data_IF_807336016586
#
_entry.id   IF_807336016586
#
_cell.length_a   1.000
_cell.length_b   1.000
_cell.length_c   1.000
_cell.angle_alpha   90.00
_cell.angle_beta   90.00
_cell.angle_gamma   90.00
#
_symmetry.space_group_name_H-M   'P 1'
#
loop_
_entity.id
_entity.type
_entity.pdbx_description
1 polymer ?
#
# COMPACT_ATOMS: atom_id res chain seq x y z
N UNK A 1 1.09 17.69 -31.88
CA UNK A 1 1.11 19.18 -30.90
C UNK A 1 0.55 18.54 -29.89
N UNK A 2 -0.71 18.52 -29.71
CA UNK A 2 -1.66 18.72 -28.50
C UNK A 2 -1.62 17.32 -27.90
N UNK A 3 -0.66 16.46 -28.54
CA UNK A 3 -0.57 15.17 -28.13
C UNK A 3 0.76 15.13 -27.12
N UNK A 4 1.94 16.17 -27.65
CA UNK A 4 2.68 16.49 -26.95
C UNK A 4 2.30 16.71 -25.70
N UNK A 5 2.01 17.87 -25.04
CA UNK A 5 1.29 18.59 -23.91
C UNK A 5 0.03 17.73 -23.35
N UNK A 6 -0.41 17.23 -23.84
CA UNK A 6 -1.62 16.13 -22.83
C UNK A 6 -0.50 15.14 -22.59
N UNK A 7 0.34 14.72 -23.72
CA UNK A 7 0.91 13.52 -22.25
C UNK A 7 1.92 13.82 -21.71
N UNK A 8 2.56 15.10 -21.93
CA UNK A 8 3.29 15.66 -20.74
C UNK A 8 2.40 15.68 -19.58
N UNK A 9 1.44 16.23 -19.26
CA UNK A 9 0.53 16.66 -18.31
C UNK A 9 -0.08 15.34 -17.89
N UNK A 10 -0.37 14.53 -18.37
CA UNK A 10 -0.74 13.07 -18.11
C UNK A 10 0.18 12.23 -17.59
N UNK A 11 1.48 12.25 -18.04
CA UNK A 11 2.77 11.52 -17.11
C UNK A 11 2.98 12.63 -15.87
N UNK A 12 2.73 13.71 -16.10
CA UNK A 12 3.07 14.87 -14.34
C UNK A 12 2.03 14.63 -13.65
N UNK A 13 0.65 14.56 -13.57
CA UNK A 13 -0.07 14.06 -12.99
C UNK A 13 -0.42 12.79 -12.36
N UNK A 14 -0.13 11.51 -13.18
CA UNK A 14 -0.11 10.04 -12.93
C UNK A 14 1.10 9.91 -12.09
N UNK A 15 2.39 10.66 -12.06
CA UNK A 15 3.40 10.79 -11.29
C UNK A 15 3.37 11.38 -9.91
N UNK A 16 2.28 12.41 -9.99
CA UNK A 16 2.06 13.01 -8.88
C UNK A 16 1.24 12.22 -7.89
N UNK A 17 0.34 11.90 -8.61
CA UNK A 17 -0.65 11.07 -7.86
C UNK A 17 -0.31 9.26 -6.93
N UNK A 18 0.76 8.75 -7.94
CA UNK A 18 1.29 7.65 -7.67
C UNK A 18 2.06 8.06 -6.36
N UNK A 19 2.88 9.35 -6.15
CA UNK A 19 3.36 10.02 -5.26
C UNK A 19 2.60 10.04 -3.89
N UNK A 20 1.60 10.79 -4.31
CA UNK A 20 0.93 11.11 -3.30
C UNK A 20 0.32 9.82 -2.63
N UNK A 21 -0.33 8.81 -3.32
CA UNK A 21 -0.32 7.34 -3.15
C UNK A 21 0.20 6.92 -2.20
N UNK A 22 1.54 6.38 -2.82
CA UNK A 22 2.68 5.65 -2.00
C UNK A 22 2.46 6.47 -0.62
N UNK A 23 3.13 7.67 -0.19
CA UNK A 23 2.77 9.08 0.64
C UNK A 23 1.87 8.73 1.94
N UNK A 24 0.46 8.58 1.25
CA UNK A 24 -0.91 8.96 2.01
C UNK A 24 -1.24 7.35 2.51
N UNK A 25 -0.94 6.61 1.42
CA UNK A 25 -1.88 5.46 1.43
C UNK A 25 -1.01 4.11 2.18
N UNK A 26 -0.08 3.42 1.12
CA UNK A 26 1.10 2.86 1.19
C UNK A 26 1.61 3.26 2.78
N UNK A 27 2.79 4.30 2.76
CA UNK A 27 3.29 4.10 3.81
C UNK A 27 2.45 4.15 4.87
N UNK A 28 1.43 4.89 4.99
CA UNK A 28 0.63 5.01 6.63
C UNK A 28 0.27 3.48 7.03
N UNK A 29 0.06 2.53 6.53
CA UNK A 29 -0.24 1.07 6.64
C UNK A 29 0.61 0.60 7.67
N UNK A 30 1.90 0.39 7.43
CA UNK A 30 2.88 0.01 8.30
C UNK A 30 2.90 0.70 9.43
N UNK A 31 2.70 1.75 9.44
CA UNK A 31 2.28 2.84 10.97
C UNK A 31 1.44 2.44 11.67
N UNK A 32 -0.07 2.38 10.74
CA UNK A 32 -0.80 1.92 11.69
C UNK A 32 -1.36 0.63 11.81
N UNK A 33 -0.34 -0.45 10.98
CA UNK A 33 -0.40 -1.58 11.85
C UNK A 33 0.52 -1.55 13.42
N UNK A 34 1.50 -0.93 13.12
CA UNK A 34 2.94 -0.82 14.31
C UNK A 34 1.92 0.16 15.26
N UNK A 35 1.23 0.90 15.33
CA UNK A 35 0.26 1.31 16.33
C UNK A 35 -0.66 -0.02 16.64
N UNK A 36 -1.57 -0.40 16.02
CA UNK A 36 -2.46 -1.52 16.07
C UNK A 36 -1.92 -3.06 17.18
N UNK A 37 -0.63 -3.13 16.38
CA UNK A 37 0.17 -4.17 17.58
C UNK A 37 0.11 -3.51 19.06
N UNK A 38 0.92 -2.61 19.28
CA UNK A 38 1.05 -1.62 20.45
C UNK A 38 0.14 -1.67 21.11
N UNK A 39 -1.32 -1.36 20.46
CA UNK A 39 -2.46 -1.58 21.72
C UNK A 39 -3.13 -2.65 21.71
N UNK A 40 -3.06 -3.61 21.11
CA UNK A 40 -3.55 -4.78 20.77
C UNK A 40 -2.41 -5.86 22.11
N UNK A 41 -1.62 -5.40 22.33
CA UNK A 41 -0.12 -5.58 23.28
C UNK A 41 -0.21 -5.14 24.62
N UNK A 42 -0.65 -4.00 24.96
CA UNK A 42 -1.18 -3.32 25.96
C UNK A 42 -1.97 -4.17 27.22
N UNK A 43 -0.90 -4.34 28.21
CA UNK A 43 -1.81 -4.55 29.46
C UNK A 43 -1.54 -4.03 30.53
N UNK A 44 -2.50 -3.77 31.07
CA UNK A 44 -3.01 -2.71 31.75
C UNK A 44 -2.52 -1.21 31.86
N UNK A 45 -2.21 -1.15 30.72
CA UNK A 45 -2.13 0.59 30.11
C UNK A 45 -0.20 0.79 29.81
N UNK A 46 0.73 -0.48 30.60
CA UNK A 46 1.77 -0.88 29.92
C UNK A 46 2.28 -1.70 28.97
N UNK A 47 2.69 -1.00 27.74
CA UNK A 47 3.40 -1.93 26.33
C UNK A 47 4.49 -3.18 27.52
N UNK A 48 4.26 -3.86 26.85
CA UNK A 48 5.35 -4.83 27.47
C UNK A 48 6.92 -4.42 26.33
N UNK A 49 7.93 -4.16 27.10
CA UNK A 49 8.80 -3.33 26.72
C UNK A 49 9.87 -4.75 25.41
N UNK A 50 9.75 -5.90 25.39
CA UNK A 50 9.94 -6.74 24.64
C UNK A 50 9.34 -6.44 23.04
N UNK A 51 8.01 -6.21 23.13
CA UNK A 51 7.09 -6.43 21.88
C UNK A 51 7.03 -4.96 21.57
N UNK A 52 7.48 -3.73 22.67
CA UNK A 52 7.61 -2.29 21.86
C UNK A 52 8.71 -2.01 21.41
N UNK A 53 9.91 -2.98 21.90
CA UNK A 53 11.23 -3.06 21.01
C UNK A 53 11.66 -3.86 19.56
N UNK A 54 10.32 -4.95 19.89
CA UNK A 54 10.48 -5.25 18.04
C UNK A 54 9.25 -4.91 17.45
N UNK A 55 8.17 -4.43 17.97
CA UNK A 55 6.95 -3.62 16.93
C UNK A 55 8.57 -2.21 16.21
N UNK A 56 8.92 -1.84 16.75
CA UNK A 56 10.00 -1.06 15.69
C UNK A 56 10.38 -1.56 14.43
N UNK A 57 10.84 -2.61 14.44
CA UNK A 57 10.43 -3.15 12.79
C UNK A 57 9.85 -2.66 11.53
N UNK A 58 8.46 -2.63 12.17
CA UNK A 58 7.11 -2.06 11.03
C UNK A 58 7.58 -0.18 11.34
N UNK A 59 8.26 0.19 12.09
CA UNK A 59 8.08 1.50 11.77
C UNK A 59 9.60 1.85 11.29
N UNK A 60 10.26 0.88 11.37
CA UNK A 60 11.63 0.82 10.18
C UNK A 60 11.51 0.51 8.78
N UNK A 61 10.72 -0.28 8.62
CA UNK A 61 9.86 -0.61 7.63
C UNK A 61 9.42 1.24 6.93
N UNK A 62 8.38 1.57 7.61
CA UNK A 62 7.19 2.56 7.12
C UNK A 62 8.88 3.89 7.39
N UNK A 63 9.81 3.88 7.88
CA UNK A 63 10.46 5.20 7.80
C UNK A 63 12.02 5.22 6.26
N UNK A 64 11.84 3.49 5.84
CA UNK A 64 12.37 3.15 4.95
C UNK A 64 11.74 3.47 3.78
N UNK A 65 10.41 3.31 3.79
CA UNK A 65 9.79 3.88 2.11
C UNK A 65 9.65 5.10 2.17
N UNK A 66 9.00 5.72 3.94
CA UNK A 66 8.70 7.53 3.20
C UNK A 66 10.09 7.99 2.73
N UNK A 67 11.23 7.46 3.57
CA UNK A 67 12.15 8.48 2.94
C UNK A 67 12.65 8.43 2.16
N UNK A 68 12.46 6.90 1.05
CA UNK A 68 12.80 6.68 -0.45
C UNK A 68 11.58 7.64 -1.09
N UNK A 69 10.37 7.77 -0.64
CA UNK A 69 9.43 8.34 -1.44
C UNK A 69 9.48 9.74 -1.21
N UNK A 70 10.10 10.48 -0.30
CA UNK A 70 10.13 11.90 0.11
C UNK A 70 11.87 12.27 -0.32
N UNK A 71 12.90 10.99 -1.13
CA UNK A 71 14.14 11.70 -1.80
C UNK A 71 13.50 11.18 -3.46
N UNK A 72 12.70 10.76 -4.04
CA UNK A 72 11.96 10.80 -4.88
C UNK A 72 10.94 11.97 -5.35
N UNK A 73 10.26 12.38 -4.11
CA UNK A 73 9.75 13.55 -4.65
C UNK A 73 10.55 14.89 -4.31
N UNK A 74 11.45 14.71 -3.62
CA UNK A 74 12.58 16.02 -3.29
C UNK A 74 13.39 16.16 -5.00
N UNK A 75 14.20 15.01 -4.89
CA UNK A 75 14.71 14.98 -6.41
C UNK A 75 13.89 14.61 -7.82
N UNK A 76 12.92 14.22 -7.52
CA UNK A 76 12.74 13.85 -9.20
C UNK A 76 11.08 14.43 -9.98
N UNK A 77 10.61 14.81 -8.88
CA UNK A 77 9.32 15.44 -8.87
C UNK A 77 9.32 16.44 -9.48
N UNK A 78 10.52 17.26 -9.11
CA UNK A 78 11.39 18.92 -9.56
C UNK A 78 11.51 18.86 -10.96
N UNK A 79 12.75 17.85 -11.60
CA UNK A 79 12.69 17.46 -12.85
C UNK A 79 11.35 17.19 -13.82
N UNK A 80 10.22 16.66 -13.45
CA UNK A 80 9.40 16.00 -14.10
C UNK A 80 8.15 17.41 -13.73
N UNK A 81 8.37 18.40 -12.98
CA UNK A 81 7.69 19.90 -13.20
C UNK A 81 8.37 20.51 -14.50
N UNK A 82 9.83 20.57 -14.07
CA UNK A 82 10.50 21.21 -15.37
C UNK A 82 10.25 20.52 -16.62
N UNK A 83 10.08 19.69 -17.25
CA UNK A 83 9.93 19.00 -17.97
C UNK A 83 8.43 19.31 -18.64
N UNK A 84 7.43 19.07 -17.87
CA UNK A 84 6.29 19.51 -18.38
C UNK A 84 6.15 21.02 -18.76
N UNK A 85 6.72 21.68 -18.00
CA UNK A 85 7.03 23.37 -18.50
C UNK A 85 7.63 23.48 -19.92
N UNK A 86 8.69 22.69 -19.95
CA UNK A 86 9.38 22.72 -21.47
C UNK A 86 8.95 21.80 -22.85
N UNK A 87 8.06 20.80 -22.09
CA UNK A 87 6.93 19.78 -22.73
C UNK A 87 5.94 21.31 -23.63
N UNK A 88 5.00 22.09 -23.10
CA UNK A 88 4.13 22.67 -23.47
C UNK A 88 5.49 24.10 -24.10
N UNK A 89 6.21 24.35 -24.23
CA UNK A 89 6.65 25.05 -25.32
C UNK A 89 7.45 24.83 -25.88
N UNK A 90 7.98 23.80 -25.96
CA UNK A 90 8.18 22.48 -27.50
C UNK A 90 6.77 22.63 -28.51
N UNK A 91 5.98 22.18 -27.39
CA UNK A 91 4.86 21.25 -28.02
C UNK A 91 3.99 22.47 -29.07
N UNK A 92 4.43 23.87 -28.88
CA UNK A 92 3.97 25.09 -30.23
C UNK A 92 4.98 25.18 -31.32
N UNK A 93 5.88 24.77 -31.06
CA UNK A 93 7.14 24.84 -32.18
C UNK A 93 6.64 24.65 -33.50
N UNK A 94 6.49 23.29 -33.65
CA UNK A 94 6.11 23.13 -35.06
C UNK A 94 5.20 23.80 -36.11
N UNK A 95 3.74 24.23 -34.34
CA UNK A 95 2.71 25.30 -35.12
C UNK A 95 3.70 26.57 -35.86
N UNK A 96 4.48 27.05 -35.04
CA UNK A 96 4.97 28.43 -35.47
C UNK A 96 5.95 27.97 -36.49
N UNK A 97 6.91 27.28 -36.90
CA UNK A 97 7.86 26.67 -37.74
C UNK A 97 6.52 26.63 -39.07
N UNK A 98 5.48 25.62 -39.33
CA UNK A 98 4.79 25.58 -39.78
C UNK A 98 4.30 26.73 -40.95
N UNK A 99 3.85 27.42 -39.51
CA UNK A 99 3.25 29.22 -40.25
C UNK A 99 4.60 30.36 -40.94
N UNK A 100 5.46 30.19 -40.45
CA UNK A 100 6.85 30.05 -41.18
C UNK A 100 6.73 29.44 -42.78
N UNK A 101 6.72 28.19 -42.72
CA UNK A 101 6.60 27.71 -44.10
C UNK A 101 5.99 28.16 -45.07
N UNK A 102 4.73 28.52 -44.52
CA UNK A 102 3.22 29.17 -45.12
C UNK A 102 3.72 29.87 -45.34
N UNK A 103 4.08 31.39 -45.05
CA UNK A 103 4.05 32.47 -44.99
C UNK A 103 5.35 32.78 -46.22
N UNK A 104 6.52 31.84 -46.26
CA UNK A 104 7.43 31.97 -47.16
C UNK A 104 6.52 31.41 -48.66
N UNK A 105 6.02 30.23 -48.48
CA UNK A 105 5.03 29.96 -49.30
C UNK A 105 4.08 30.68 -50.50
N UNK A 106 3.10 31.78 -49.45
CA UNK A 106 2.32 32.88 -50.14
C UNK A 106 3.35 33.90 -50.94
N UNK A 107 4.45 34.29 -49.66
CA UNK A 107 5.59 35.35 -49.85
C UNK A 107 6.20 34.70 -51.28
N UNK A 108 6.19 33.87 -51.72
CA UNK A 108 7.28 33.28 -52.75
C UNK A 108 8.47 33.67 -52.87
N UNK A 109 9.11 33.77 -51.16
CA UNK A 109 10.71 33.57 -51.20
C UNK A 109 11.19 33.21 -51.72
N UNK A 110 12.22 33.46 -52.78
CA UNK A 110 13.18 32.04 -53.32
C UNK A 110 14.35 32.45 -52.64
N UNK A 111 14.92 33.14 -51.95
CA UNK A 111 16.36 33.71 -52.12
C UNK A 111 16.95 33.37 -50.60
N UNK A 112 18.10 32.80 -50.21
CA UNK A 112 18.92 32.52 -48.97
C UNK A 112 18.32 31.88 -48.04
N UNK A 113 16.92 32.46 -47.56
CA UNK A 113 16.05 32.43 -46.15
C UNK A 113 15.47 31.19 -45.82
N UNK A 114 14.72 30.75 -47.19
CA UNK A 114 14.86 29.54 -46.87
C UNK A 114 15.58 28.02 -46.76
N UNK A 115 16.78 28.27 -47.10
CA UNK A 115 18.07 27.41 -47.02
C UNK A 115 18.33 26.94 -45.38
N UNK A 116 18.58 28.59 -44.82
CA UNK A 116 18.71 29.09 -43.49
C UNK A 116 17.47 28.00 -42.48
N UNK A 117 16.41 28.50 -42.73
CA UNK A 117 15.06 27.78 -42.02
C UNK A 117 15.26 26.63 -41.90
N UNK A 118 15.79 25.67 -43.47
CA UNK A 118 15.80 24.38 -43.83
C UNK A 118 16.63 23.46 -42.84
N UNK A 119 17.62 24.00 -42.45
CA UNK A 119 18.76 23.95 -41.94
C UNK A 119 18.19 23.74 -39.76
N UNK A 120 17.62 24.80 -39.51
CA UNK A 120 17.23 24.90 -38.75
C UNK A 120 15.76 23.81 -38.06
N UNK A 121 15.16 23.44 -39.17
CA UNK A 121 14.15 22.51 -39.88
C UNK A 121 14.65 21.02 -38.71
N UNK A 122 16.05 21.18 -39.79
CA UNK A 122 16.72 19.58 -39.71
C UNK A 122 17.02 19.64 -38.35
N UNK A 123 18.08 20.41 -37.43
CA UNK A 123 18.30 20.19 -36.32
C UNK A 123 17.06 20.15 -35.16
N UNK A 124 16.01 20.76 -35.38
CA UNK A 124 15.10 21.02 -34.44
C UNK A 124 14.26 19.70 -34.48
N UNK A 125 13.93 19.03 -36.22
CA UNK A 125 13.37 17.61 -36.29
C UNK A 125 14.25 16.53 -35.67
N UNK A 126 15.62 16.79 -35.74
CA UNK A 126 16.85 15.60 -35.25
C UNK A 126 16.13 15.48 -33.47
N UNK A 127 16.48 16.45 -32.71
CA UNK A 127 16.09 16.67 -31.73
C UNK A 127 14.61 16.32 -31.41
N UNK A 128 13.82 16.19 -32.02
CA UNK A 128 12.29 15.59 -31.65
C UNK A 128 12.18 13.89 -32.11
N UNK A 129 12.60 13.75 -33.20
CA UNK A 129 13.33 12.16 -33.11
C UNK A 129 13.26 11.77 -32.18
N UNK A 130 14.80 12.34 -31.48
CA UNK A 130 15.28 11.84 -30.40
C UNK A 130 14.34 11.67 -29.47
N UNK A 131 13.58 12.57 -29.21
CA UNK A 131 12.67 12.63 -27.89
C UNK A 131 11.53 11.69 -28.15
N UNK A 132 11.20 10.95 -29.68
CA UNK A 132 10.28 10.23 -29.73
C UNK A 132 10.38 9.00 -29.89
N UNK A 133 12.06 8.61 -29.57
CA UNK A 133 12.80 7.11 -29.25
C UNK A 133 12.66 6.78 -27.79
N UNK A 134 12.92 8.20 -27.25
CA UNK A 134 13.11 8.09 -25.98
C UNK A 134 11.52 7.66 -25.11
N UNK A 135 11.10 8.46 -25.46
CA UNK A 135 9.25 8.14 -25.08
C UNK A 135 8.55 7.44 -25.27
N UNK A 136 9.07 6.63 -26.86
CA UNK A 136 8.34 5.67 -26.91
C UNK A 136 8.74 4.43 -26.56
N UNK A 137 10.29 4.20 -26.25
CA UNK A 137 11.23 3.57 -25.62
C UNK A 137 10.68 3.03 -23.58
N UNK A 138 10.28 4.75 -23.06
CA UNK A 138 9.92 4.67 -22.34
C UNK A 138 8.45 4.39 -21.61
N UNK A 139 7.44 4.65 -23.09
CA UNK A 139 6.27 4.20 -22.74
C UNK A 139 5.80 2.44 -23.06
N UNK A 140 7.13 1.65 -23.66
CA UNK A 140 7.35 0.19 -23.80
C UNK A 140 7.60 -0.11 -22.45
N UNK A 141 8.61 0.38 -21.55
CA UNK A 141 8.61 0.16 -20.40
C UNK A 141 7.64 0.44 -19.50
N UNK A 142 6.90 1.57 -19.51
CA UNK A 142 5.92 1.68 -18.88
C UNK A 142 4.39 0.70 -19.15
N UNK A 143 4.42 0.71 -20.05
CA UNK A 143 3.35 -1.06 -20.20
C UNK A 143 3.61 -2.33 -19.65
N UNK A 144 5.44 -2.57 -19.59
CA UNK A 144 6.08 -3.60 -19.16
C UNK A 144 5.55 -3.75 -17.46
N UNK A 145 5.53 -2.58 -16.83
CA UNK A 145 5.39 -2.02 -15.45
C UNK A 145 3.73 -2.13 -15.31
N UNK A 146 3.15 -1.99 -15.70
CA UNK A 146 1.82 -2.24 -15.90
C UNK A 146 1.22 -3.88 -15.58
N UNK A 147 2.46 -4.82 -16.42
CA UNK A 147 2.20 -5.57 -16.51
C UNK A 147 2.59 -6.64 -15.53
N UNK A 148 3.27 -6.07 -14.92
CA UNK A 148 4.41 -6.29 -13.37
C UNK A 148 3.16 -6.38 -12.05
N UNK A 149 2.42 -6.03 -12.23
CA UNK A 149 0.88 -5.82 -11.03
C UNK A 149 0.68 -7.23 -11.87
N UNK A 150 -0.16 -7.86 -12.80
CA UNK A 150 -0.24 -9.10 -13.23
C UNK A 150 0.44 -10.02 -12.69
N UNK A 151 1.59 -9.80 -12.70
CA UNK A 151 2.84 -10.75 -12.90
C UNK A 151 2.83 -11.16 -11.24
N UNK A 152 2.86 -10.12 -10.50
CA UNK A 152 2.78 -10.12 -9.07
C UNK A 152 1.59 -10.88 -7.98
N UNK A 153 0.70 -10.62 -8.73
CA UNK A 153 -0.99 -11.27 -8.46
C UNK A 153 -0.90 -12.46 -9.05
N UNK A 154 -0.59 -12.70 -10.11
CA UNK A 154 -0.23 -14.17 -10.86
C UNK A 154 1.15 -14.66 -9.78
N UNK A 155 1.79 -14.29 -8.80
CA UNK A 155 3.15 -14.77 -8.15
C UNK A 155 3.83 -15.69 -9.63
N UNK A 156 4.36 -14.78 -10.48
CA UNK A 156 5.08 -14.80 -11.77
C UNK A 156 6.31 -14.36 -11.70
N UNK A 157 8.03 -14.54 -12.23
CA UNK A 157 8.63 -13.64 -11.70
C UNK A 157 8.46 -12.82 -12.93
N UNK A 158 8.79 -11.26 -11.65
CA UNK A 158 9.02 -10.13 -12.45
C UNK A 158 10.16 -9.28 -11.56
N UNK A 159 10.07 -7.71 -11.66
CA UNK A 159 11.37 -6.85 -11.38
C UNK A 159 10.35 -6.56 -9.46
N UNK A 160 9.73 -7.17 -9.75
CA UNK A 160 8.93 -7.06 -8.11
C UNK A 160 9.42 -8.53 -7.41
N UNK A 161 9.21 -9.36 -8.20
CA UNK A 161 9.79 -11.17 -7.47
C UNK A 161 11.16 -11.00 -7.29
N UNK A 162 12.00 -10.40 -8.17
CA UNK A 162 13.03 -10.47 -8.18
C UNK A 162 14.40 -9.52 -7.28
N UNK A 163 13.60 -8.33 -6.68
CA UNK A 163 14.46 -7.25 -6.35
C UNK A 163 13.99 -6.98 -4.87
N UNK A 164 12.27 -6.82 -4.69
CA UNK A 164 11.90 -6.61 -3.84
C UNK A 164 11.40 -7.77 -2.57
N UNK A 165 11.08 -8.30 -3.17
CA UNK A 165 10.78 -10.00 -2.51
C UNK A 165 12.12 -10.42 -1.46
N UNK A 166 13.48 -10.50 -2.48
CA UNK A 166 14.52 -10.88 -1.55
C UNK A 166 15.34 -9.96 -0.69
N UNK A 167 14.82 -8.33 -1.06
CA UNK A 167 15.66 -7.73 0.06
C UNK A 167 14.76 -7.05 1.17
N UNK A 168 13.22 -7.71 1.05
CA UNK A 168 12.45 -7.73 1.97
C UNK A 168 12.45 -9.10 3.15
N UNK A 169 12.81 -10.03 2.38
CA UNK A 169 13.28 -11.11 2.75
C UNK A 169 14.83 -11.36 3.84
N UNK A 170 15.32 -10.80 3.02
CA UNK A 170 17.19 -10.30 3.63
C UNK A 170 16.82 -9.42 4.90
N UNK A 171 16.22 -8.17 4.64
CA UNK A 171 16.47 -7.15 5.53
C UNK A 171 15.45 -7.08 6.69
N UNK A 172 14.21 -7.64 6.62
CA UNK A 172 13.15 -7.41 7.73
C UNK A 172 12.65 -8.72 8.38
N UNK A 173 12.72 -9.83 7.15
CA UNK A 173 11.39 -11.08 7.86
C UNK A 173 12.15 -11.46 9.02
N UNK A 174 13.51 -11.52 9.02
CA UNK A 174 14.26 -12.45 10.68
C UNK A 174 13.82 -11.41 11.95
N UNK A 175 13.64 -10.17 12.53
CA UNK A 175 13.04 -9.37 12.81
C UNK A 175 11.39 -9.24 13.09
N UNK A 176 10.49 -9.74 11.90
CA UNK A 176 9.36 -9.81 11.97
C UNK A 176 9.16 -10.93 12.53
N UNK A 177 10.21 -12.09 12.28
CA UNK A 177 9.83 -13.21 12.90
C UNK A 177 10.01 -13.61 14.80
N UNK A 178 10.81 -12.56 14.88
CA UNK A 178 11.05 -12.24 16.48
C UNK A 178 9.94 -11.52 17.09
N UNK A 179 8.90 -10.79 16.24
CA UNK A 179 7.90 -9.65 16.60
C UNK A 179 6.79 -11.17 16.82
N UNK A 180 6.46 -11.70 16.10
CA UNK A 180 5.43 -12.95 15.64
C UNK A 180 5.99 -14.00 17.20
N UNK A 181 7.12 -14.05 17.50
CA UNK A 181 7.83 -15.34 18.24
C UNK A 181 7.38 -14.23 19.84
N UNK A 182 7.29 -13.24 19.77
CA UNK A 182 6.94 -12.83 21.27
C UNK A 182 5.65 -12.24 21.41
N UNK A 183 5.51 -12.19 20.38
CA UNK A 183 3.88 -12.24 20.32
C UNK A 183 2.95 -13.69 20.73
N UNK A 184 3.77 -14.51 19.97
CA UNK A 184 3.24 -15.96 20.58
C UNK A 184 3.39 -16.40 21.93
N UNK A 185 4.61 -16.10 22.47
CA UNK A 185 4.70 -16.27 23.90
C UNK A 185 4.14 -15.42 24.80
N UNK A 186 3.32 -13.95 24.59
CA UNK A 186 2.75 -13.38 25.94
C UNK A 186 1.01 -14.38 25.58
N UNK A 187 0.81 -15.39 23.98
CA UNK A 187 -0.22 -15.90 23.98
C UNK A 187 -0.01 -17.01 24.99
N UNK A 188 1.20 -17.50 24.99
CA UNK A 188 1.16 -19.27 25.89
C UNK A 188 1.32 -18.71 27.17
N UNK A 189 1.58 -17.66 27.63
CA UNK A 189 2.39 -17.29 29.20
C UNK A 189 0.11 -17.17 29.58
N UNK A 190 -0.17 -16.54 29.11
CA UNK A 190 -1.71 -15.71 29.58
C UNK A 190 -2.36 -17.10 29.81
N UNK A 191 -2.30 -17.82 28.57
CA UNK A 191 -3.27 -18.93 28.05
C UNK A 191 -2.76 -20.14 29.38
N UNK A 192 -1.68 -20.23 30.05
CA UNK A 192 -1.41 -21.21 31.03
C UNK A 192 -1.66 -20.31 32.06
N UNK A 193 -1.52 -19.19 32.41
CA UNK A 193 -2.10 -18.12 33.90
C UNK A 193 -3.48 -18.80 34.12
N UNK A 194 -4.33 -18.29 32.72
CA UNK A 194 -5.93 -18.66 33.01
C UNK A 194 -5.96 -19.97 33.26
N UNK A 195 -5.45 -21.34 32.82
CA UNK A 195 -6.05 -22.10 33.16
C UNK A 195 -5.31 -22.45 34.39
N UNK A 196 -4.46 -22.12 35.02
CA UNK A 196 -3.69 -22.07 36.34
C UNK A 196 -4.82 -21.39 37.07
N UNK A 197 -5.10 -20.42 37.08
CA UNK A 197 -6.57 -19.09 37.40
C UNK A 197 -7.64 -20.40 37.84
N UNK A 198 -7.88 -20.90 36.53
CA UNK A 198 -9.25 -22.01 36.51
C UNK A 198 -8.80 -23.25 37.51
N UNK A 199 -7.73 -23.89 37.42
CA UNK A 199 -7.55 -24.78 38.37
C UNK A 199 -7.57 -24.39 39.57
N UNK A 200 -7.09 -23.60 39.74
CA UNK A 200 -6.87 -22.50 41.67
C UNK A 200 -8.52 -22.16 41.86
N UNK A 201 -9.40 -22.13 40.79
CA UNK A 201 -10.89 -21.64 41.44
C UNK A 201 -11.41 -23.04 41.39
N UNK A 202 -11.22 -23.73 40.40
CA UNK A 202 -11.96 -25.09 40.63
C UNK A 202 -11.53 -26.48 41.26
N UNK A 203 -12.89 -26.80 41.54
CA UNK A 203 -12.51 -28.67 42.20
C UNK A 203 -13.29 -29.79 41.82
N UNK A 204 -13.31 -30.85 42.12
CA UNK A 204 -14.54 -31.79 41.68
C UNK A 204 -15.70 -31.88 42.90
N UNK A 205 -15.84 -31.04 43.73
CA UNK A 205 -16.54 -31.03 45.00
C UNK A 205 -18.02 -30.84 44.22
N UNK A 206 -18.86 -30.73 43.66
CA UNK A 206 -20.51 -30.21 43.83
C UNK A 206 -20.92 -29.28 44.87
N UNK A 207 -20.38 -29.85 45.81
CA UNK A 207 -20.68 -28.28 46.85
C UNK A 207 -19.99 -26.42 46.81
N UNK A 208 -20.52 -25.79 46.42
CA UNK A 208 -20.31 -24.41 46.76
C UNK A 208 -19.30 -23.86 47.41
N UNK A 209 -18.26 -23.28 47.05
CA UNK A 209 -17.56 -22.75 48.44
C UNK A 209 -16.62 -21.24 47.64
N UNK A 210 -16.72 -20.71 48.63
CA UNK A 210 -16.11 -19.35 48.40
C UNK A 210 -14.50 -19.33 47.36
N UNK A 211 -13.92 -20.30 48.32
CA UNK A 211 -12.14 -20.42 47.74
C UNK A 211 -12.58 -20.97 46.42
N UNK A 212 -13.47 -21.65 45.93
CA UNK A 212 -13.61 -22.80 44.66
C UNK A 212 -14.50 -23.04 44.03
N UNK A 213 -14.90 -21.80 43.17
CA UNK A 213 -16.84 -21.45 42.78
C UNK A 213 -17.20 -22.38 41.08
N UNK A 214 -15.92 -23.22 41.04
CA UNK A 214 -16.11 -23.55 39.76
C UNK A 214 -16.12 -24.93 39.75
N UNK A 215 -16.99 -25.93 39.19
CA UNK A 215 -16.94 -27.00 39.05
C UNK A 215 -16.11 -27.93 37.77
N UNK A 216 -14.90 -28.58 38.63
CA UNK A 216 -13.96 -29.62 37.35
C UNK A 216 -13.87 -30.75 37.58
N UNK A 217 -13.98 -32.07 36.74
CA UNK A 217 -13.91 -32.79 37.05
C UNK A 217 -12.43 -33.97 37.14
N UNK A 218 -11.57 -33.05 36.44
CA UNK A 218 -9.91 -32.85 35.86
C UNK A 218 -9.27 -31.69 36.13
N UNK A 219 -7.86 -31.75 35.86
CA UNK A 219 -7.61 -30.68 36.18
C UNK A 219 -7.50 -29.81 34.27
N UNK A 220 -8.05 -28.43 34.42
CA UNK A 220 -8.27 -28.19 32.97
C UNK A 220 -6.40 -27.56 32.63
N UNK A 221 -6.04 -27.94 31.21
CA UNK A 221 -4.83 -27.66 30.74
C UNK A 221 -5.46 -27.49 28.83
N UNK A 222 -4.55 -26.40 29.03
CA UNK A 222 -4.56 -25.10 27.95
C UNK A 222 -3.37 -25.40 27.12
N UNK A 223 -3.31 -25.60 25.72
CA UNK A 223 -2.01 -25.07 25.40
C UNK A 223 -2.29 -23.74 23.90
N UNK A 224 -3.26 -23.94 23.63
CA UNK A 224 -3.92 -22.91 22.79
C UNK A 224 -4.87 -21.76 23.05
N UNK A 225 -5.02 -20.92 22.39
CA UNK A 225 -6.17 -19.75 22.88
C UNK A 225 -7.32 -20.38 22.59
N UNK A 226 -7.77 -21.31 21.39
CA UNK A 226 -8.70 -22.33 21.06
C UNK A 226 -9.33 -23.00 22.46
N UNK A 227 -8.44 -24.14 23.15
CA UNK A 227 -8.88 -24.39 23.74
C UNK A 227 -9.38 -23.71 25.46
N UNK A 228 -8.62 -22.46 25.52
CA UNK A 228 -8.65 -21.71 26.46
C UNK A 228 -10.50 -21.11 26.30
N UNK A 229 -10.79 -20.93 25.25
CA UNK A 229 -12.13 -20.75 24.48
C UNK A 229 -13.44 -21.24 25.05
N UNK A 230 -12.70 -22.95 24.88
CA UNK A 230 -14.08 -23.89 25.39
C UNK A 230 -14.17 -23.93 26.54
N UNK A 231 -13.11 -23.98 27.02
CA UNK A 231 -12.87 -24.08 29.09
C UNK A 231 -13.84 -23.29 29.60
N UNK A 232 -13.74 -21.90 29.28
CA UNK A 232 -13.92 -20.80 29.68
C UNK A 232 -15.54 -20.84 29.39
N UNK A 233 -15.92 -21.61 28.41
CA UNK A 233 -17.65 -21.62 27.51
C UNK A 233 -17.79 -22.95 28.18
N UNK A 234 -17.61 -24.36 28.47
CA UNK A 234 -18.26 -25.36 29.33
C UNK A 234 -18.26 -25.46 30.47
N UNK A 235 -16.86 -25.35 31.47
CA UNK A 235 -16.74 -24.76 32.66
C UNK A 235 -18.23 -24.30 33.77
N UNK A 236 -18.57 -25.17 34.32
CA UNK A 236 -20.11 -24.85 35.00
C UNK A 236 -19.26 -24.18 36.21
N UNK A 237 -20.26 -22.79 36.58
CA UNK A 237 -19.76 -22.12 37.77
C UNK A 237 -20.98 -23.17 38.99
N UNK A 238 -20.42 -23.59 39.72
CA UNK A 238 -21.13 -24.66 40.68
C UNK A 238 -22.79 -24.15 41.25
N UNK A 239 -22.53 -23.38 41.09
CA UNK A 239 -24.53 -22.70 41.47
C UNK A 239 -25.07 -22.08 40.37
N UNK A 240 -25.86 -22.33 39.75
CA UNK A 240 -26.36 -22.34 38.40
C UNK A 240 -27.14 -21.06 38.59
N UNK A 241 -27.87 -20.59 39.49
CA UNK A 241 -28.64 -19.55 40.21
C UNK A 241 -28.05 -18.26 40.04
N UNK A 242 -26.90 -18.36 39.87
CA UNK A 242 -25.51 -17.04 40.29
C UNK A 242 -25.69 -15.98 38.51
N UNK A 243 -26.04 -16.87 37.47
CA UNK A 243 -26.44 -16.08 36.27
C UNK A 243 -27.95 -16.09 35.85
N UNK A 244 -28.48 -15.01 35.58
CA UNK A 244 -29.75 -14.83 35.46
C UNK A 244 -29.83 -14.94 33.91
N UNK A 245 -30.80 -16.07 33.09
CA UNK A 245 -30.36 -16.03 32.35
C UNK A 245 -31.01 -14.92 31.31
N UNK A 246 -30.61 -14.49 29.90
CA UNK A 246 -30.74 -13.88 29.25
C UNK A 246 -32.67 -13.54 29.17
N UNK A 247 -33.19 -12.28 28.64
CA UNK A 247 -34.45 -11.98 28.66
C UNK A 247 -35.32 -13.40 27.99
N UNK A 248 -34.41 -13.77 26.36
CA UNK A 248 -34.72 -14.87 25.71
C UNK A 248 -34.50 -15.96 26.33
N UNK A 249 -33.48 -16.45 27.15
CA UNK A 249 -32.98 -17.74 27.43
C UNK A 249 -34.05 -18.89 28.20
N UNK A 250 -34.27 -19.64 27.52
CA UNK A 250 -35.12 -20.89 28.68
C UNK A 250 -33.93 -21.08 29.69
N UNK A 251 -35.09 -21.35 31.28
CA UNK A 251 -33.97 -21.60 32.32
C UNK A 251 -33.54 -23.50 32.03
N UNK A 252 -33.48 -24.03 31.28
CA UNK A 252 -33.05 -25.25 31.33
C UNK A 252 -31.99 -25.48 30.42
N UNK A 253 -31.70 -24.48 29.71
CA UNK A 253 -30.35 -24.45 28.53
C UNK A 253 -28.87 -23.74 29.05
N UNK A 254 -28.82 -22.89 29.81
CA UNK A 254 -27.93 -22.04 30.04
C UNK A 254 -27.40 -22.55 31.53
N UNK A 255 -26.43 -23.61 31.43
CA UNK A 255 -25.58 -23.43 32.93
C UNK A 255 -24.85 -22.39 32.83
N UNK A 256 -24.85 -21.99 33.93
CA UNK A 256 -23.94 -20.17 34.35
C UNK A 256 -22.50 -20.94 34.10
N UNK A 257 -21.61 -20.06 33.25
CA UNK A 257 -20.10 -20.62 32.79
C UNK A 257 -19.54 -19.52 33.47
N UNK A 258 -17.85 -19.98 33.47
CA UNK A 258 -17.18 -18.65 33.43
C UNK A 258 -17.48 -17.45 32.82
N UNK A 259 -17.41 -17.71 31.95
CA UNK A 259 -17.38 -16.68 30.66
C UNK A 259 -18.96 -16.01 30.87
N UNK A 260 -19.76 -16.44 31.24
CA UNK A 260 -21.33 -15.94 31.53
C UNK A 260 -21.43 -15.19 32.65
N UNK A 261 -20.36 -16.17 33.92
CA UNK A 261 -20.65 -15.70 35.28
C UNK A 261 -19.81 -14.28 35.51
N UNK A 262 -18.87 -13.60 34.59
CA UNK A 262 -17.95 -13.23 34.25
C UNK A 262 -18.65 -11.19 33.92
N UNK A 263 -19.99 -11.78 33.09
CA UNK A 263 -20.97 -10.46 32.98
C UNK A 263 -22.39 -10.25 33.80
N UNK A 264 -22.78 -11.79 33.36
CA UNK A 264 -24.08 -11.49 34.49
C UNK A 264 -24.36 -12.21 35.60
N UNK A 265 -23.13 -12.54 36.66
CA UNK A 265 -23.61 -12.48 38.22
C UNK A 265 -23.46 -11.64 38.90
N UNK A 266 -25.21 -11.56 39.18
CA UNK A 266 -25.79 -10.20 40.05
C UNK A 266 -25.18 -10.56 41.18
N UNK A 267 -24.98 -9.77 42.26
CA UNK A 267 -24.74 -9.64 43.44
C UNK A 267 -26.33 -9.23 44.12
N UNK A 268 -27.41 -9.92 43.86
CA UNK A 268 -28.82 -10.04 44.71
C UNK A 268 -28.21 -9.95 46.05
N UNK A 269 -28.78 -9.31 47.07
CA UNK A 269 -29.19 -8.81 48.53
C UNK A 269 -29.60 -10.47 48.65
N UNK A 270 -28.77 -11.31 49.57
CA UNK A 270 -28.60 -12.86 50.16
C UNK A 270 -28.69 -13.72 50.02
N UNK A 271 -27.78 -13.69 48.67
CA UNK A 271 -26.75 -14.85 48.25
C UNK A 271 -25.46 -14.67 48.36
N UNK A 272 -25.04 -15.35 49.14
CA UNK A 272 -23.69 -15.30 49.62
C UNK A 272 -22.64 -16.07 48.41
N UNK A 273 -21.40 -15.65 48.36
CA UNK A 273 -20.76 -16.34 47.39
C UNK A 273 -20.80 -15.85 46.11
N UNK A 274 -21.85 -14.98 45.29
CA UNK A 274 -21.83 -14.46 44.27
C UNK A 274 -20.84 -13.71 43.89
N UNK A 275 -20.21 -12.95 44.56
CA UNK A 275 -19.15 -11.96 44.38
C UNK A 275 -17.75 -12.54 44.31
N UNK A 276 -17.67 -13.72 45.00
CA UNK A 276 -16.45 -14.26 45.20
C UNK A 276 -16.36 -15.25 43.79
N UNK A 277 -17.36 -15.72 43.14
CA UNK A 277 -17.63 -16.71 41.99
C UNK A 277 -17.47 -15.54 40.95
N UNK A 278 -18.00 -14.29 40.67
CA UNK A 278 -17.76 -12.90 39.63
C UNK A 278 -16.67 -12.94 39.52
N UNK A 279 -15.48 -12.15 40.78
CA UNK A 279 -14.13 -11.86 41.14
C UNK A 279 -13.20 -13.03 40.21
N UNK A 280 -13.62 -14.43 40.19
CA UNK A 280 -12.83 -15.44 39.97
C UNK A 280 -13.13 -15.48 38.30
N UNK A 281 -14.20 -15.29 38.38
CA UNK A 281 -14.54 -15.54 36.60
C UNK A 281 -14.17 -14.24 35.82
N UNK A 282 -14.18 -12.99 36.63
CA UNK A 282 -13.29 -11.83 36.04
C UNK A 282 -11.66 -12.28 35.74
N UNK A 283 -11.42 -12.25 37.25
CA UNK A 283 -9.45 -13.24 36.65
C UNK A 283 -9.40 -13.85 36.07
N UNK A 284 -10.45 -14.73 35.62
CA UNK A 284 -10.01 -15.62 34.41
C UNK A 284 -9.91 -14.91 32.96
N UNK A 285 -11.32 -14.38 32.86
CA UNK A 285 -11.22 -13.24 31.88
C UNK A 285 -11.02 -12.55 31.44
N UNK A 286 -10.15 -11.78 32.14
CA UNK A 286 -8.78 -10.69 31.97
C UNK A 286 -7.91 -11.33 31.40
N UNK A 287 -7.34 -12.73 31.78
CA UNK A 287 -6.41 -13.06 30.88
C UNK A 287 -6.23 -13.79 29.60
N UNK A 288 -7.71 -14.09 29.42
CA UNK A 288 -8.49 -14.42 28.11
C UNK A 288 -8.44 -12.82 27.38
N UNK A 289 -8.91 -12.29 28.04
CA UNK A 289 -9.10 -10.65 26.86
C UNK A 289 -7.47 -10.77 26.35
N UNK A 290 -6.68 -10.81 27.46
CA UNK A 290 -5.30 -10.27 26.87
C UNK A 290 -4.53 -10.88 25.53
N UNK A 291 -5.39 -12.67 26.15
CA UNK A 291 -4.82 -13.33 25.10
C UNK A 291 -5.40 -13.07 23.76
N UNK A 292 -6.75 -12.90 24.07
CA UNK A 292 -7.37 -12.58 22.57
C UNK A 292 -6.45 -11.63 21.99
N UNK A 293 -6.55 -10.21 22.96
CA UNK A 293 -5.82 -9.05 22.05
C UNK A 293 -4.63 -9.45 21.59
N UNK A 294 -3.63 -10.07 22.10
CA UNK A 294 -2.38 -10.65 21.61
C UNK A 294 -2.72 -11.61 20.32
N UNK A 295 -3.30 -12.48 20.30
CA UNK A 295 -3.77 -13.29 18.85
C UNK A 295 -4.35 -12.19 17.97
N UNK A 296 -5.02 -11.24 18.18
CA UNK A 296 -5.54 -9.72 17.34
C UNK A 296 -4.19 -9.11 16.59
N UNK A 297 -3.35 -8.91 17.41
CA UNK A 297 -1.97 -7.97 17.12
C UNK A 297 -1.20 -9.54 16.11
N UNK A 298 -1.40 -10.81 16.61
CA UNK A 298 -0.28 -12.05 15.57
C UNK A 298 -1.31 -11.82 14.49
N UNK A 299 -2.50 -11.64 14.08
CA UNK A 299 -3.10 -11.40 13.14
C UNK A 299 -2.46 -10.35 11.78
N UNK A 300 -1.94 -9.50 12.68
CA UNK A 300 -1.64 -8.07 12.05
C UNK A 300 -0.48 -8.46 11.38
N UNK A 301 0.52 -9.04 12.54
CA UNK A 301 1.94 -9.25 11.86
C UNK A 301 1.96 -10.39 10.60
N UNK A 302 1.04 -11.11 10.66
CA UNK A 302 1.19 -12.86 10.00
C UNK A 302 1.63 -12.05 8.67
N UNK A 303 0.54 -11.00 7.93
CA UNK A 303 0.50 -10.76 6.51
C UNK A 303 1.91 -10.13 5.95
N UNK A 304 2.70 -9.40 7.52
CA UNK A 304 3.73 -8.83 6.88
C UNK A 304 5.13 -9.82 7.18
N UNK A 305 5.00 -11.47 7.70
CA UNK A 305 6.24 -12.07 7.33
C UNK A 305 6.23 -12.38 5.95
N UNK A 306 4.86 -12.65 5.26
CA UNK A 306 5.15 -12.85 4.21
C UNK A 306 5.62 -11.59 3.20
N UNK A 307 7.05 -11.44 2.17
CA UNK A 307 7.48 -10.86 1.33
C UNK A 307 6.43 -10.37 0.05
N UNK A 308 5.76 -11.28 -0.15
CA UNK A 308 5.02 -10.99 -1.96
C UNK A 308 4.14 -10.39 -1.13
N UNK A 309 3.53 -10.12 0.43
CA UNK A 309 2.41 -9.44 0.16
C UNK A 309 2.63 -7.98 0.83
N UNK A 310 3.89 -7.73 1.43
CA UNK A 310 4.58 -6.66 1.34
C UNK A 310 4.85 -5.71 -0.06
N UNK A 311 5.17 -6.70 -1.03
CA UNK A 311 5.16 -5.96 -2.29
C UNK A 311 3.70 -5.76 -3.02
N UNK A 312 2.89 -6.88 -2.39
CA UNK A 312 1.59 -6.44 -2.80
C UNK A 312 0.72 -5.39 -2.62
N UNK A 313 1.27 -4.68 -1.38
CA UNK A 313 0.90 -3.48 -0.57
C UNK A 313 1.75 -2.09 -1.40
N UNK A 314 2.66 -2.06 -1.57
CA UNK A 314 3.25 -1.24 -2.61
C UNK A 314 3.23 -0.96 -3.71
N UNK A 315 2.16 -2.07 -4.20
CA UNK A 315 1.57 -2.21 -5.78
C UNK A 315 0.20 -0.50 -5.75
N UNK A 316 -0.34 -0.76 -3.97
CA UNK A 316 -1.65 0.03 -4.02
C UNK A 316 -1.96 1.45 -4.59
N UNK A 317 -0.06 2.06 -4.50
CA UNK A 317 0.12 3.51 -5.16
C UNK A 317 0.69 3.35 -6.73
N UNK A 318 0.27 1.70 -7.39
CA UNK A 318 0.21 1.98 -8.71
C UNK A 318 -0.53 2.05 -9.77
N UNK A 319 -2.08 2.11 -9.03
CA UNK A 319 -3.39 2.72 -9.93
C UNK A 319 -2.90 3.09 -10.99
N UNK A 320 -2.01 4.16 -10.69
CA UNK A 320 -2.10 5.16 -11.99
C UNK A 320 -1.10 5.43 -12.93
N UNK A 321 -0.22 3.98 -12.28
CA UNK A 321 0.37 3.89 -13.80
C UNK A 321 0.55 3.44 -15.26
N UNK A 322 -1.18 3.45 -15.43
CA UNK A 322 -1.68 2.94 -16.70
C UNK A 322 -1.60 4.46 -17.26
N UNK A 323 -2.42 6.07 -16.26
CA UNK A 323 -1.90 6.99 -17.36
C UNK A 323 -0.52 8.10 -17.15
N UNK A 324 0.49 7.24 -16.67
CA UNK A 324 1.79 7.64 -17.22
C UNK A 324 2.37 6.77 -18.30
N UNK A 325 2.54 5.48 -18.27
CA UNK A 325 2.14 5.29 -19.62
C UNK A 325 1.39 5.64 -21.02
N UNK A 326 0.19 5.87 -21.05
CA UNK A 326 -0.61 6.51 -21.95
C UNK A 326 0.01 8.10 -21.93
N UNK A 327 0.60 8.40 -21.42
CA UNK A 327 1.12 9.89 -21.52
C UNK A 327 2.27 9.83 -21.80
N UNK A 328 3.10 8.50 -21.73
CA UNK A 328 4.61 8.70 -22.88
C UNK A 328 4.13 7.98 -23.81
N UNK A 329 3.30 7.44 -24.38
CA UNK A 329 2.78 7.34 -25.63
C UNK A 329 1.73 8.34 -26.27
N UNK A 330 1.48 8.86 -25.95
CA UNK A 330 0.88 10.30 -26.23
C UNK A 330 1.90 11.33 -26.76
N UNK A 331 2.75 11.41 -26.00
CA UNK A 331 4.11 12.15 -26.01
C UNK A 331 4.90 11.57 -27.27
N UNK A 332 5.40 10.57 -27.16
CA UNK A 332 6.15 9.76 -28.27
C UNK A 332 5.47 9.91 -29.61
N UNK A 333 4.41 9.83 -29.71
CA UNK A 333 4.19 9.89 -30.99
C UNK A 333 3.26 10.89 -31.31
N UNK A 334 3.42 12.18 -30.20
CA UNK A 334 3.21 13.35 -30.72
C UNK A 334 4.58 14.63 -31.21
N UNK A 335 5.55 13.62 -30.95
CA UNK A 335 7.22 14.15 -31.20
C UNK A 335 7.22 13.68 -32.83
N UNK A 336 6.58 12.12 -32.84
CA UNK A 336 6.81 11.44 -34.08
C UNK A 336 6.37 12.25 -34.86
N UNK A 337 5.34 12.23 -35.13
CA UNK A 337 4.41 13.06 -36.19
C UNK A 337 4.32 14.80 -35.84
N UNK A 338 4.95 15.27 -35.29
CA UNK A 338 6.30 16.46 -35.57
C UNK A 338 6.94 16.69 -36.28
N UNK A 339 8.04 15.66 -36.35
CA UNK A 339 8.84 14.88 -37.48
C UNK A 339 8.55 14.83 -38.55
N UNK A 340 7.26 14.31 -38.69
CA UNK A 340 6.40 14.60 -40.15
C UNK A 340 6.61 15.80 -41.16
N UNK A 341 5.83 16.81 -40.12
CA UNK A 341 5.49 18.01 -40.40
C UNK A 341 6.88 18.58 -40.51
N UNK A 342 7.85 18.31 -39.64
CA UNK A 342 9.60 18.93 -40.08
C UNK A 342 9.63 18.72 -41.46
N UNK A 343 9.38 17.53 -42.27
CA UNK A 343 10.03 16.48 -43.13
C UNK A 343 9.12 17.11 -44.58
N UNK A 344 7.87 17.64 -44.39
CA UNK A 344 6.82 18.09 -45.11
C UNK A 344 7.52 19.23 -45.29
N UNK A 345 7.71 20.63 -44.17
CA UNK A 345 8.24 22.02 -44.08
C UNK A 345 9.53 22.37 -45.16
N UNK A 346 10.86 21.14 -44.85
CA UNK A 346 12.00 21.13 -45.30
C UNK A 346 11.45 20.87 -46.88
N UNK A 347 10.81 20.00 -47.22
CA UNK A 347 10.29 19.61 -48.38
C UNK A 347 9.95 21.16 -49.74
N UNK A 348 8.75 21.25 -48.83
CA UNK A 348 7.99 22.51 -49.57
C UNK A 348 9.31 23.76 -49.74
N UNK A 349 9.84 24.36 -48.77
CA UNK A 349 11.24 24.90 -48.55
C UNK A 349 11.83 24.63 -49.88
N UNK A 350 12.58 23.62 -50.28
CA UNK A 350 13.51 23.21 -50.70
C UNK A 350 12.73 23.16 -52.70
N UNK A 351 11.96 22.65 -52.27
CA UNK A 351 11.06 22.60 -53.50
C UNK A 351 10.57 23.89 -54.29
N UNK A 352 10.12 24.66 -53.63
CA UNK A 352 9.89 25.81 -53.30
C UNK A 352 11.05 26.68 -53.84
N UNK A 353 12.28 26.63 -53.52
CA UNK A 353 12.81 27.49 -53.93
C UNK A 353 13.24 27.20 -55.41
N UNK A 354 13.14 25.93 -55.74
CA UNK A 354 13.42 25.30 -57.40
C UNK A 354 12.63 26.07 -58.28
N UNK A 355 11.41 25.99 -57.87
CA UNK A 355 9.70 26.31 -58.64
C UNK A 355 9.98 28.04 -58.75
N UNK A 356 10.42 28.35 -57.59
CA UNK A 356 9.69 30.16 -57.43
C UNK A 356 11.20 30.71 -58.35
N UNK A 357 12.17 30.11 -58.04
CA UNK A 357 13.44 30.79 -58.23
C UNK A 357 13.64 30.31 -60.38
N UNK A 358 13.15 29.81 -60.20
CA UNK A 358 12.64 29.74 -62.35
C UNK A 358 11.71 30.30 -62.75
N UNK A 359 10.94 31.19 -61.81
CA UNK A 359 9.61 31.90 -62.08
C UNK A 359 10.21 33.42 -62.18
N UNK A 360 11.11 33.71 -61.08
CA UNK A 360 12.04 35.38 -60.79
C UNK A 360 12.49 35.25 -61.89
N UNK A 361 13.66 34.74 -62.73
CA UNK A 361 14.66 34.41 -63.77
C UNK A 361 13.78 34.80 -65.10
N UNK A 362 12.90 33.81 -65.00
CA UNK A 362 11.67 33.93 -66.23
C UNK A 362 11.53 35.57 -66.68
N UNK A 363 11.10 36.36 -64.89
CA UNK A 363 10.48 37.34 -65.16
C UNK A 363 11.04 38.51 -65.18
N UNK A 364 12.51 38.33 -65.45
CA UNK A 364 13.97 39.50 -65.34
C UNK A 364 14.23 39.25 -67.09
N UNK A 365 13.67 38.51 -68.16
CA UNK A 365 14.40 37.96 -68.96
C UNK A 365 13.22 38.66 -69.91
N UNK A 366 12.12 38.92 -69.68
CA UNK A 366 10.61 39.83 -70.30
C UNK A 366 10.85 41.33 -69.41
#
# INVERSE_FOLDING_TARGET
MVAIIMGAHTMHTGVKDAVYDAKHITAPYFKDIAKQVEQYTTVDGVILPIVEKETQVVVDIYDTVMRNIDDFDKKYLKYLDDAAIVSYSLGWLPFVLLLFALFFGLCRISRCLPACFSCVYYFVGLIFALLSVIFLIAAYFGSALNGELDRQLARQPGILQWYVVPYFESHFNAQIMQLDTSIEDLITVHVAEACTTINEYCDNNPVFSDKKPFFCPVAVKCKTFSELLEEVSTVPVKNPNFCTPAPDASPSDASCTIALCATNCLDRAGVPGVSAARKASVDVMNNLQVSKNATIARNLVNPLMDPDMIADILLWSTGKFEEISEGFWMAGTGYFISILVFALGIYTMLRGRVVWGEYVDRRKAH
#
